data_IF_501813452574
#
_entry.id   IF_501813452574
#
_cell.length_a   1.000
_cell.length_b   1.000
_cell.length_c   1.000
_cell.angle_alpha   90.00
_cell.angle_beta   90.00
_cell.angle_gamma   90.00
#
_symmetry.space_group_name_H-M   'P 1'
#
loop_
_entity.id
_entity.type
_entity.pdbx_description
1 polymer ?
#
# COMPACT_ATOMS: atom_id res chain seq x y z
N UNK A 1 31.89 0.64 25.57
CA UNK A 1 30.51 0.63 26.37
C UNK A 1 30.17 -0.24 26.58
N UNK A 2 30.09 -0.61 27.99
CA UNK A 2 29.33 -2.33 28.50
C UNK A 2 28.05 -1.91 28.33
N UNK A 3 27.29 -3.20 27.68
CA UNK A 3 25.71 -3.60 27.97
C UNK A 3 25.44 -3.50 29.33
N UNK A 4 24.44 -3.17 30.05
CA UNK A 4 23.81 -3.80 31.64
C UNK A 4 23.16 -5.55 31.19
N UNK A 5 23.93 -6.10 32.14
CA UNK A 5 23.40 -8.03 31.81
C UNK A 5 21.61 -7.57 32.41
N UNK A 6 20.80 -8.47 31.99
CA UNK A 6 19.44 -8.69 31.71
C UNK A 6 19.05 -9.60 33.09
N UNK A 7 18.48 -9.46 33.73
CA UNK A 7 17.98 -9.81 35.07
C UNK A 7 16.67 -10.56 35.04
N UNK A 8 17.06 -11.95 34.44
CA UNK A 8 15.93 -12.85 34.09
C UNK A 8 15.17 -12.99 35.69
N UNK A 9 14.11 -12.79 35.75
CA UNK A 9 13.41 -13.12 37.27
C UNK A 9 12.97 -14.75 37.07
N UNK A 10 13.13 -15.62 37.71
CA UNK A 10 12.69 -17.06 37.91
C UNK A 10 11.21 -16.87 37.46
N UNK A 11 10.29 -17.91 36.88
CA UNK A 11 8.75 -18.02 36.65
C UNK A 11 8.43 -17.85 38.34
N UNK A 12 7.48 -17.52 38.89
CA UNK A 12 6.72 -17.57 40.16
C UNK A 12 6.15 -19.09 40.10
N UNK A 13 7.10 -19.76 41.18
CA UNK A 13 6.07 -20.77 41.43
C UNK A 13 4.45 -21.69 41.62
N UNK A 14 4.12 -22.00 41.23
CA UNK A 14 3.28 -23.14 41.93
C UNK A 14 1.90 -22.21 42.74
N UNK A 15 0.73 -21.43 42.07
CA UNK A 15 -0.01 -20.81 42.56
C UNK A 15 -1.10 -21.78 41.34
N UNK A 16 -1.85 -22.82 42.75
CA UNK A 16 -2.78 -23.52 42.22
C UNK A 16 -3.80 -22.95 42.35
N UNK A 17 -4.20 -22.35 41.50
CA UNK A 17 -5.57 -21.80 40.61
C UNK A 17 -6.53 -22.48 41.04
N UNK A 18 -7.30 -22.17 42.12
CA UNK A 18 -8.66 -22.61 42.80
C UNK A 18 -9.69 -22.07 41.67
N UNK A 19 -10.93 -23.00 41.29
CA UNK A 19 -11.54 -23.12 40.40
C UNK A 19 -12.28 -21.65 40.23
N UNK A 20 -12.43 -21.44 41.33
CA UNK A 20 -13.03 -19.59 41.77
C UNK A 20 -12.18 -18.90 41.23
N UNK A 21 -11.12 -18.98 40.73
CA UNK A 21 -10.15 -17.86 39.81
C UNK A 21 -10.29 -18.14 38.18
N UNK A 22 -10.82 -18.74 37.59
CA UNK A 22 -11.41 -19.34 36.36
C UNK A 22 -12.13 -18.01 35.59
N UNK A 23 -12.73 -17.33 36.56
CA UNK A 23 -13.75 -16.68 35.91
C UNK A 23 -15.68 -17.02 36.48
N UNK A 24 -16.59 -16.15 35.47
CA UNK A 24 -17.88 -16.41 35.79
C UNK A 24 -18.31 -17.73 35.24
N UNK A 25 -18.57 -18.66 36.31
CA UNK A 25 -19.52 -19.95 35.64
C UNK A 25 -21.07 -19.68 34.94
N UNK A 26 -21.18 -19.97 33.93
CA UNK A 26 -22.57 -19.92 32.88
C UNK A 26 -23.04 -21.56 32.48
N UNK A 27 -24.12 -21.55 32.41
CA UNK A 27 -24.54 -22.97 31.75
C UNK A 27 -23.85 -23.90 30.49
N UNK A 28 -24.14 -24.83 30.70
CA UNK A 28 -23.68 -24.90 28.78
C UNK A 28 -24.85 -25.33 28.28
N UNK A 29 -24.38 -24.94 27.03
CA UNK A 29 -25.28 -25.23 25.82
C UNK A 29 -25.25 -26.71 25.06
N UNK A 30 -26.85 -27.02 24.82
CA UNK A 30 -26.68 -28.15 23.55
C UNK A 30 -25.76 -28.48 23.11
N UNK A 31 -25.06 -29.53 22.65
CA UNK A 31 -23.77 -29.62 21.53
C UNK A 31 -22.48 -29.33 21.90
N UNK A 32 -22.45 -28.80 23.15
CA UNK A 32 -20.77 -28.04 23.71
C UNK A 32 -20.04 -29.34 23.63
N UNK A 33 -19.38 -29.35 23.16
CA UNK A 33 -17.55 -30.41 23.26
C UNK A 33 -16.74 -29.67 24.32
N UNK A 34 -16.13 -30.72 25.41
CA UNK A 34 -15.39 -30.02 26.28
C UNK A 34 -13.82 -29.35 25.67
N UNK A 35 -13.34 -28.30 26.12
CA UNK A 35 -12.05 -27.59 25.72
C UNK A 35 -10.93 -29.18 25.75
N UNK A 36 -11.05 -29.33 26.60
CA UNK A 36 -9.78 -30.46 27.12
C UNK A 36 -9.66 -31.35 26.47
N UNK A 37 -11.05 -32.13 26.50
CA UNK A 37 -10.97 -33.85 26.04
C UNK A 37 -11.81 -33.92 25.14
N UNK A 38 -12.28 -33.00 24.51
CA UNK A 38 -13.40 -33.17 23.02
C UNK A 38 -14.57 -33.56 23.01
N UNK A 39 -14.79 -34.29 24.12
CA UNK A 39 -16.26 -35.19 24.25
C UNK A 39 -17.59 -34.77 24.13
N UNK A 40 -19.18 -34.71 24.37
CA UNK A 40 -19.92 -34.10 24.27
C UNK A 40 -20.28 -33.58 25.72
N UNK A 41 -20.82 -32.64 26.09
CA UNK A 41 -20.76 -31.82 27.74
C UNK A 41 -22.53 -32.52 27.73
N UNK A 42 -22.44 -32.45 29.34
CA UNK A 42 -24.22 -32.88 29.87
C UNK A 42 -24.39 -31.66 30.75
N UNK A 43 -25.82 -31.56 30.90
CA UNK A 43 -26.08 -30.61 31.68
C UNK A 43 -25.25 -29.96 33.01
N UNK A 44 -24.73 -31.32 33.38
CA UNK A 44 -24.36 -31.35 34.72
C UNK A 44 -22.78 -30.64 34.90
N UNK A 45 -22.64 -30.31 33.29
CA UNK A 45 -21.31 -29.71 33.47
C UNK A 45 -21.16 -28.35 33.29
N UNK A 46 -20.08 -27.59 33.94
CA UNK A 46 -19.35 -25.89 33.86
C UNK A 46 -18.94 -25.60 32.56
N UNK A 47 -19.56 -24.51 32.34
CA UNK A 47 -18.81 -23.19 31.38
C UNK A 47 -18.27 -22.24 32.28
N UNK A 48 -17.27 -21.81 32.10
CA UNK A 48 -16.34 -20.60 32.63
C UNK A 48 -16.12 -19.83 31.41
N UNK A 49 -16.30 -18.15 31.52
CA UNK A 49 -16.18 -17.47 30.70
C UNK A 49 -14.75 -16.74 31.40
N UNK A 50 -13.43 -17.03 30.74
CA UNK A 50 -12.19 -17.06 30.86
C UNK A 50 -11.84 -15.73 29.34
N UNK A 51 -11.39 -14.50 29.71
CA UNK A 51 -11.21 -13.32 28.84
C UNK A 51 -12.41 -12.84 27.65
N UNK A 52 -13.19 -13.12 28.17
CA UNK A 52 -14.59 -12.81 27.44
C UNK A 52 -14.84 -14.17 26.40
N UNK A 53 -14.09 -15.23 26.54
CA UNK A 53 -14.54 -16.80 25.57
C UNK A 53 -15.24 -17.92 26.66
N UNK A 54 -16.10 -18.01 26.12
CA UNK A 54 -16.72 -19.56 26.87
C UNK A 54 -15.58 -20.95 26.42
N UNK A 55 -15.67 -21.28 28.02
CA UNK A 55 -14.51 -22.47 27.74
C UNK A 55 -15.27 -23.32 28.25
N UNK A 56 -16.25 -24.99 27.66
CA UNK A 56 -16.41 -25.85 28.33
C UNK A 56 -16.20 -26.71 28.87
N UNK A 57 -16.18 -27.00 29.97
CA UNK A 57 -15.22 -28.40 30.68
C UNK A 57 -16.35 -29.15 31.58
N UNK A 58 -15.50 -30.55 31.70
CA UNK A 58 -16.11 -31.39 32.60
C UNK A 58 -15.82 -30.90 34.20
N UNK A 59 -17.01 -31.05 34.83
CA UNK A 59 -16.36 -30.42 36.27
C UNK A 59 -15.00 -31.30 36.84
N UNK A 60 -15.97 -32.59 37.32
CA UNK A 60 -14.60 -33.18 37.58
C UNK A 60 -13.08 -34.07 37.15
N UNK A 61 -13.02 -34.11 36.00
CA UNK A 61 -12.22 -34.74 34.76
C UNK A 61 -10.81 -33.74 34.72
N UNK A 62 -11.83 -32.96 33.89
CA UNK A 62 -11.13 -31.78 32.97
C UNK A 62 -11.07 -30.35 33.94
N UNK A 63 -11.38 -29.88 34.79
CA UNK A 63 -11.44 -28.64 35.85
C UNK A 63 -10.22 -28.75 36.24
N UNK A 64 -9.16 -29.58 36.85
CA UNK A 64 -7.79 -29.51 37.22
C UNK A 64 -7.17 -29.15 36.30
N UNK A 65 -6.85 -30.12 35.06
CA UNK A 65 -6.24 -29.68 33.81
C UNK A 65 -6.25 -28.46 33.35
N UNK A 66 -7.67 -27.86 33.57
CA UNK A 66 -7.99 -26.26 33.33
C UNK A 66 -7.22 -25.49 33.66
N UNK A 67 -7.15 -25.82 35.26
CA UNK A 67 -7.06 -25.03 36.04
C UNK A 67 -5.52 -24.75 36.43
N UNK A 68 -4.72 -25.90 36.07
CA UNK A 68 -3.26 -25.84 36.03
C UNK A 68 -2.26 -25.21 34.65
N UNK A 69 -3.35 -24.87 33.60
CA UNK A 69 -2.79 -24.12 32.46
C UNK A 69 -4.08 -23.25 31.56
N UNK A 70 -4.55 -22.35 32.15
CA UNK A 70 -5.93 -22.18 31.63
C UNK A 70 -5.00 -21.57 29.64
N UNK A 71 -4.19 -20.98 30.01
CA UNK A 71 -3.62 -20.54 28.34
C UNK A 71 -3.75 -21.54 27.04
N UNK A 72 -3.04 -22.84 27.88
CA UNK A 72 -2.67 -23.83 26.46
C UNK A 72 -4.26 -24.09 25.90
N UNK A 73 -5.09 -24.19 26.92
CA UNK A 73 -6.69 -24.85 26.61
C UNK A 73 -7.49 -23.38 25.51
N UNK A 74 -7.13 -22.14 26.04
CA UNK A 74 -8.21 -20.81 25.67
C UNK A 74 -7.49 -20.60 24.16
N UNK A 75 -6.24 -21.00 24.17
CA UNK A 75 -5.54 -20.59 22.63
C UNK A 75 -6.21 -21.73 21.52
N UNK A 76 -6.46 -22.92 21.82
CA UNK A 76 -7.06 -23.58 20.78
C UNK A 76 -8.62 -22.95 20.72
N UNK A 77 -9.17 -22.66 21.66
CA UNK A 77 -10.45 -22.30 21.33
C UNK A 77 -10.86 -21.11 20.28
N UNK A 78 -9.32 -19.92 20.36
CA UNK A 78 -9.40 -19.41 19.67
C UNK A 78 -9.63 -19.11 18.28
N UNK A 79 -10.93 -18.98 17.54
CA UNK A 79 -11.18 -18.58 16.15
C UNK A 79 -9.81 -18.37 15.36
N UNK A 80 -8.92 -19.13 14.59
CA UNK A 80 -8.54 -19.18 13.95
C UNK A 80 -8.83 -18.38 12.51
N UNK A 81 -9.37 -17.26 13.05
CA UNK A 81 -10.31 -16.15 12.18
C UNK A 81 -8.96 -15.36 11.65
N UNK A 82 -8.94 -15.17 10.30
CA UNK A 82 -8.14 -14.42 9.69
C UNK A 82 -8.93 -13.15 9.42
N UNK A 83 -9.56 -12.65 9.70
CA UNK A 83 -10.73 -11.76 9.54
C UNK A 83 -11.40 -10.73 10.46
N UNK A 84 -10.67 -10.12 10.54
CA UNK A 84 -11.19 -8.45 11.20
C UNK A 84 -11.66 -8.47 12.43
N UNK A 85 -10.94 -9.00 13.44
CA UNK A 85 -10.83 -8.47 15.08
C UNK A 85 -10.27 -7.91 15.90
N UNK A 86 -9.86 -6.96 16.33
CA UNK A 86 -9.13 -5.91 17.05
C UNK A 86 -8.44 -7.18 18.40
N UNK A 87 -6.90 -7.41 17.54
CA UNK A 87 -6.35 -8.12 18.77
C UNK A 87 -6.30 -7.13 20.25
N UNK A 88 -6.46 -7.63 21.22
CA UNK A 88 -6.16 -6.78 22.11
C UNK A 88 -4.70 -6.51 22.69
N UNK A 89 -3.75 -7.32 21.94
CA UNK A 89 -1.96 -7.34 21.87
C UNK A 89 -1.81 -6.68 20.56
N UNK A 90 -2.53 -5.54 20.33
CA UNK A 90 -2.55 -4.53 19.26
C UNK A 90 -1.26 -3.64 19.42
N UNK A 91 -0.56 -3.68 20.67
CA UNK A 91 0.47 -3.31 21.29
C UNK A 91 2.01 -3.70 20.52
N UNK A 92 1.66 -4.57 19.33
CA UNK A 92 2.72 -5.67 18.54
C UNK A 92 2.40 -5.52 16.69
N UNK A 93 0.95 -5.01 16.51
CA UNK A 93 0.26 -4.78 15.50
C UNK A 93 0.58 -3.20 15.00
N UNK A 94 1.35 -3.11 13.82
CA UNK A 94 2.46 -1.97 13.31
C UNK A 94 2.98 -1.17 14.39
N UNK A 95 4.13 -1.50 15.24
CA UNK A 95 5.14 -0.56 15.79
C UNK A 95 5.22 0.41 14.83
N UNK A 96 5.36 1.66 15.50
CA UNK A 96 5.53 2.96 14.97
C UNK A 96 6.01 2.90 14.08
N UNK A 97 7.55 2.19 14.25
CA UNK A 97 8.56 2.05 13.28
C UNK A 97 8.32 1.89 11.79
N UNK A 98 7.08 0.54 11.92
CA UNK A 98 6.56 0.56 10.12
C UNK A 98 5.49 1.16 9.39
N UNK A 99 5.31 2.20 10.28
CA UNK A 99 4.15 3.56 9.91
C UNK A 99 5.65 4.68 9.27
N UNK A 100 6.37 4.62 10.19
CA UNK A 100 7.32 5.58 9.80
C UNK A 100 7.74 5.23 8.34
N UNK A 101 8.29 3.63 8.10
CA UNK A 101 8.79 3.37 7.04
C UNK A 101 7.81 3.70 5.98
N UNK A 102 6.96 3.68 6.12
CA UNK A 102 5.42 3.07 4.95
C UNK A 102 6.01 4.89 4.52
N UNK A 103 5.50 6.10 5.51
CA UNK A 103 5.60 7.18 5.37
C UNK A 103 7.08 7.39 4.86
N UNK A 104 7.92 7.41 5.06
CA UNK A 104 9.57 7.41 4.40
C UNK A 104 9.26 7.40 2.74
N UNK A 105 8.78 6.00 2.58
CA UNK A 105 8.64 5.37 0.99
C UNK A 105 7.68 6.17 0.15
N UNK A 106 6.61 6.35 0.66
CA UNK A 106 4.98 7.20 0.35
C UNK A 106 6.05 9.05 -0.15
N UNK A 107 6.68 9.38 1.08
CA UNK A 107 7.48 10.56 0.34
C UNK A 107 8.41 10.63 -0.61
N UNK A 108 9.17 9.39 -0.48
CA UNK A 108 10.11 9.23 -1.56
C UNK A 108 9.65 8.96 -3.30
N UNK A 109 8.57 8.46 -3.21
CA UNK A 109 7.55 8.78 -4.32
C UNK A 109 7.34 9.48 -4.43
N UNK A 110 6.67 10.93 -3.63
CA UNK A 110 6.34 11.89 -4.48
C UNK A 110 7.56 12.86 -4.87
N UNK A 111 8.63 12.59 -4.29
CA UNK A 111 10.04 13.62 -4.67
C UNK A 111 10.15 13.19 -5.85
N UNK A 112 10.09 11.22 -5.93
CA UNK A 112 10.83 10.86 -7.02
C UNK A 112 10.13 11.33 -8.43
N UNK A 113 8.53 10.94 -7.99
CA UNK A 113 7.50 12.21 -9.33
C UNK A 113 8.04 13.35 -9.71
N UNK A 114 8.22 14.19 -9.11
CA UNK A 114 8.76 15.84 -8.55
C UNK A 114 9.91 15.73 -9.61
N UNK A 115 11.10 15.09 -9.20
CA UNK A 115 12.32 15.05 -9.57
C UNK A 115 12.50 14.88 -11.04
N UNK A 116 11.42 13.63 -11.43
CA UNK A 116 11.14 12.92 -13.06
C UNK A 116 10.79 13.98 -14.14
N UNK A 117 9.98 14.81 -13.27
CA UNK A 117 9.51 15.82 -14.25
C UNK A 117 10.12 17.41 -14.26
N UNK A 118 10.91 17.53 -13.01
CA UNK A 118 11.74 18.22 -13.44
C UNK A 118 12.91 18.26 -14.13
N UNK A 119 13.61 17.07 -14.21
CA UNK A 119 14.73 16.49 -15.05
C UNK A 119 14.37 16.20 -16.39
N UNK A 120 12.99 15.82 -16.85
CA UNK A 120 12.31 16.01 -18.43
C UNK A 120 12.11 17.16 -18.61
N UNK A 121 11.72 18.06 -18.17
CA UNK A 121 11.20 19.59 -18.75
C UNK A 121 13.14 20.46 -18.42
N UNK A 122 13.75 19.71 -17.78
CA UNK A 122 15.09 20.00 -18.17
C UNK A 122 15.90 19.49 -19.19
N UNK A 123 16.00 18.56 -20.25
CA UNK A 123 16.49 17.46 -21.10
C UNK A 123 17.33 16.57 -20.08
N UNK A 124 17.32 15.79 -19.45
CA UNK A 124 17.80 15.33 -18.65
C UNK A 124 17.24 13.98 -18.64
N UNK A 125 18.38 12.76 -18.61
CA UNK A 125 18.03 11.80 -18.53
C UNK A 125 17.28 11.24 -16.61
N UNK A 126 15.93 10.77 -17.48
CA UNK A 126 15.16 10.93 -16.05
C UNK A 126 15.48 9.89 -14.70
N UNK A 127 15.80 8.29 -15.53
CA UNK A 127 16.16 7.57 -14.25
C UNK A 127 16.89 7.71 -12.97
N UNK A 128 18.39 8.33 -13.10
CA UNK A 128 18.69 8.94 -12.28
C UNK A 128 18.37 9.57 -11.17
N UNK A 129 17.49 10.74 -11.73
CA UNK A 129 16.85 11.46 -11.04
C UNK A 129 15.63 10.92 -10.12
N UNK A 130 14.91 9.74 -10.36
CA UNK A 130 13.91 8.99 -10.20
C UNK A 130 14.27 8.29 -8.53
N UNK A 131 15.30 7.43 -8.74
CA UNK A 131 16.23 7.05 -7.90
C UNK A 131 16.98 8.21 -6.87
N UNK A 132 17.39 9.15 -7.17
CA UNK A 132 17.95 9.91 -6.52
C UNK A 132 16.57 11.01 -5.74
N UNK A 133 15.41 11.40 -6.18
CA UNK A 133 14.62 11.39 -5.26
C UNK A 133 14.09 10.30 -4.56
N UNK A 134 13.52 9.13 -4.85
CA UNK A 134 13.18 8.01 -4.08
C UNK A 134 14.32 7.83 -2.49
N UNK A 135 15.50 8.14 -2.40
CA UNK A 135 16.52 7.42 -1.54
C UNK A 135 16.58 8.76 -0.24
N UNK A 136 16.92 10.53 -1.67
CA UNK A 136 17.54 11.82 -0.74
C UNK A 136 16.55 12.71 -0.78
N UNK A 137 15.47 12.09 -1.60
CA UNK A 137 14.03 12.74 -1.36
C UNK A 137 14.11 14.26 -1.45
N UNK A 138 14.40 15.19 -0.59
CA UNK A 138 14.13 16.78 -0.26
C UNK A 138 15.36 17.61 -0.84
N UNK A 139 16.45 16.71 -0.60
CA UNK A 139 18.05 17.07 -0.85
C UNK A 139 17.94 16.92 -2.61
N UNK A 140 17.62 15.93 -3.19
CA UNK A 140 17.40 15.58 -4.53
C UNK A 140 17.41 16.58 -5.12
N UNK A 141 15.58 16.92 -4.74
CA UNK A 141 15.10 17.83 -5.18
C UNK A 141 15.06 19.54 -5.20
N UNK A 142 16.30 19.79 -4.36
CA UNK A 142 16.72 20.52 -4.19
C UNK A 142 17.75 21.07 -4.57
N UNK A 143 18.92 20.25 -4.83
CA UNK A 143 20.11 20.43 -6.06
C UNK A 143 18.82 20.38 -6.94
N UNK A 144 18.31 20.08 -7.90
CA UNK A 144 17.42 19.28 -9.37
C UNK A 144 16.93 21.34 -9.21
N UNK A 145 16.23 21.87 -8.36
CA UNK A 145 16.18 22.95 -8.21
C UNK A 145 17.34 24.23 -8.14
N UNK A 146 18.02 24.27 -7.69
CA UNK A 146 19.34 24.79 -7.81
C UNK A 146 20.41 25.07 -9.00
N UNK A 147 20.16 23.43 -9.68
CA UNK A 147 20.47 23.52 -11.15
C UNK A 147 19.80 24.45 -12.24
N UNK A 148 18.43 24.10 -12.15
CA UNK A 148 17.56 24.43 -13.23
C UNK A 148 17.64 25.98 -13.14
N UNK A 149 17.96 26.94 -12.23
CA UNK A 149 18.06 28.22 -12.08
C UNK A 149 19.29 28.22 -12.99
N UNK A 150 20.77 27.74 -12.96
CA UNK A 150 21.38 28.15 -13.59
C UNK A 150 21.67 27.95 -15.53
N UNK A 151 20.55 26.92 -15.48
CA UNK A 151 20.58 26.39 -16.88
C UNK A 151 18.94 26.48 -17.30
N UNK A 152 18.34 27.80 -17.57
CA UNK A 152 16.94 28.15 -18.30
C UNK A 152 17.59 28.46 -19.88
N UNK A 153 18.28 27.54 -20.72
CA UNK A 153 18.04 27.40 -21.88
C UNK A 153 16.99 27.17 -22.19
N UNK A 154 16.08 28.62 -22.40
CA UNK A 154 14.82 28.71 -23.01
C UNK A 154 14.45 27.58 -24.51
N UNK A 155 13.74 26.86 -23.66
CA UNK A 155 12.68 25.75 -24.33
C UNK A 155 12.86 26.37 -25.85
N UNK A 156 13.10 25.41 -26.60
CA UNK A 156 13.14 26.45 -28.56
C UNK A 156 11.60 26.28 -28.32
N UNK A 157 11.29 27.35 -28.73
CA UNK A 157 10.00 28.37 -28.95
C UNK A 157 9.24 27.04 -29.64
N UNK A 158 8.30 26.30 -29.44
CA UNK A 158 7.42 25.54 -30.14
C UNK A 158 7.17 24.23 -30.07
N UNK A 159 8.10 23.21 -28.60
CA UNK A 159 8.02 21.78 -28.25
C UNK A 159 7.24 21.98 -27.28
N UNK A 160 6.19 23.18 -26.28
CA UNK A 160 5.05 22.99 -25.33
C UNK A 160 4.09 22.46 -26.36
N UNK A 161 3.48 21.04 -26.45
CA UNK A 161 2.58 20.66 -27.22
C UNK A 161 1.59 21.19 -26.18
N UNK A 162 0.95 22.83 -26.67
CA UNK A 162 -0.72 22.71 -26.59
C UNK A 162 -1.10 21.52 -27.74
N UNK A 163 -2.00 20.70 -27.46
CA UNK A 163 -2.92 20.31 -28.62
C UNK A 163 -3.83 20.69 -28.95
N UNK A 164 -3.24 21.83 -29.76
CA UNK A 164 -4.00 22.78 -30.23
C UNK A 164 -5.10 21.88 -31.70
N UNK A 165 -5.64 21.69 -31.27
CA UNK A 165 -6.75 20.91 -32.09
C UNK A 165 -7.53 21.73 -33.44
N UNK A 166 -6.66 22.18 -34.65
CA UNK A 166 -6.82 23.42 -35.66
C UNK A 166 -7.81 22.35 -36.43
N UNK A 167 -9.14 23.02 -36.59
CA UNK A 167 -10.32 22.53 -37.53
C UNK A 167 -10.07 21.47 -38.59
N UNK A 168 -10.84 21.06 -39.47
CA UNK A 168 -10.55 20.65 -40.57
C UNK A 168 -11.09 21.36 -41.64
N UNK A 169 -10.16 21.24 -42.74
CA UNK A 169 -9.73 22.18 -43.68
C UNK A 169 -10.38 21.91 -44.62
N UNK A 170 -11.99 22.16 -45.43
CA UNK A 170 -12.52 21.72 -46.69
C UNK A 170 -11.51 21.93 -47.88
N UNK A 171 -11.19 21.11 -48.90
CA UNK A 171 -10.59 21.20 -50.16
C UNK A 171 -11.77 22.04 -51.16
N UNK A 172 -10.72 22.69 -51.45
CA UNK A 172 -11.54 23.65 -52.69
C UNK A 172 -12.46 23.14 -54.03
N UNK A 173 -11.60 22.01 -54.10
CA UNK A 173 -11.76 21.56 -55.64
C UNK A 173 -13.11 20.67 -55.54
N UNK A 174 -13.22 19.48 -54.12
CA UNK A 174 -14.06 18.49 -54.23
C UNK A 174 -14.93 18.73 -52.60
N UNK A 175 -14.47 19.81 -51.87
CA UNK A 175 -15.32 19.58 -49.89
C UNK A 175 -14.97 18.66 -49.33
N UNK A 176 -13.99 18.07 -49.50
CA UNK A 176 -13.59 16.96 -48.69
C UNK A 176 -12.74 17.65 -47.59
N UNK A 177 -12.86 17.22 -46.14
CA UNK A 177 -12.45 17.46 -45.24
C UNK A 177 -10.67 17.12 -44.72
N UNK A 178 -9.97 18.07 -44.91
CA UNK A 178 -8.21 17.47 -44.56
C UNK A 178 -7.82 18.15 -43.12
N UNK A 179 -6.76 17.23 -42.87
CA UNK A 179 -5.97 17.98 -42.09
C UNK A 179 -5.61 18.99 -42.57
N UNK A 180 -5.51 20.19 -41.86
CA UNK A 180 -4.93 21.71 -42.20
C UNK A 180 -3.13 21.36 -42.22
N UNK A 181 -2.97 20.56 -42.03
CA UNK A 181 -1.63 20.41 -42.02
C UNK A 181 -1.17 19.58 -43.79
N UNK A 182 -2.10 19.22 -44.61
CA UNK A 182 -1.91 17.78 -45.61
C UNK A 182 -2.12 18.88 -46.75
N UNK A 183 -1.18 18.27 -47.46
CA UNK A 183 -0.51 18.96 -48.92
C UNK A 183 -1.04 18.56 -50.11
N UNK A 184 -1.64 17.43 -49.73
CA UNK A 184 -2.90 16.66 -50.95
C UNK A 184 -4.26 16.11 -50.24
N UNK A 185 -5.17 16.23 -51.01
CA UNK A 185 -6.40 16.16 -50.78
C UNK A 185 -6.33 14.67 -50.77
N UNK A 186 -7.09 14.15 -49.52
CA UNK A 186 -7.54 12.81 -49.39
C UNK A 186 -8.88 12.27 -50.55
N UNK A 187 -9.32 12.82 -50.79
CA UNK A 187 -10.13 12.63 -51.61
C UNK A 187 -9.94 12.48 -53.23
N UNK A 188 -9.92 13.93 -53.90
CA UNK A 188 -9.39 14.31 -55.19
C UNK A 188 -8.09 14.33 -54.97
N UNK A 189 -7.38 14.18 -54.33
CA UNK A 189 -5.86 14.47 -54.81
C UNK A 189 -5.21 15.75 -55.61
N UNK A 190 -6.07 16.91 -55.21
CA UNK A 190 -5.45 18.09 -55.41
C UNK A 190 -4.47 18.45 -54.21
N UNK A 191 -4.00 19.52 -54.92
CA UNK A 191 -2.95 19.70 -54.19
C UNK A 191 -3.28 21.29 -52.87
N UNK A 192 -3.26 20.92 -51.72
CA UNK A 192 -3.57 21.78 -50.79
C UNK A 192 -2.37 22.42 -50.18
N UNK A 193 -2.74 23.97 -50.38
CA UNK A 193 -1.67 24.83 -49.09
C UNK A 193 -1.90 24.70 -47.27
N UNK A 194 -0.95 23.91 -47.10
CA UNK A 194 -1.30 23.53 -45.26
C UNK A 194 -1.22 24.64 -44.98
N UNK A 195 -1.84 25.02 -43.71
CA UNK A 195 -2.22 26.30 -42.54
C UNK A 195 -1.26 26.06 -42.12
N UNK A 196 -0.89 25.02 -41.15
CA UNK A 196 0.24 24.57 -40.10
C UNK A 196 1.28 23.61 -40.37
N UNK A 197 2.76 24.05 -40.51
CA UNK A 197 3.55 22.87 -40.49
C UNK A 197 3.42 21.92 -39.62
N UNK A 198 3.43 20.44 -40.25
CA UNK A 198 3.40 19.08 -39.29
C UNK A 198 4.16 19.11 -38.58
N UNK A 199 4.36 18.52 -37.70
CA UNK A 199 5.02 18.13 -36.47
C UNK A 199 5.92 16.92 -36.58
N UNK A 200 5.66 16.38 -37.38
CA UNK A 200 6.85 15.55 -38.19
C UNK A 200 7.75 16.42 -39.01
N UNK A 201 7.38 16.93 -39.94
CA UNK A 201 8.46 17.88 -40.01
C UNK A 201 9.05 19.18 -39.76
N UNK A 202 8.52 19.73 -38.60
CA UNK A 202 9.45 20.28 -37.49
C UNK A 202 10.10 19.38 -36.84
N UNK A 203 10.14 18.46 -36.89
CA UNK A 203 11.18 17.51 -36.12
C UNK A 203 12.18 16.49 -36.69
N UNK A 204 12.09 17.11 -38.13
CA UNK A 204 12.72 16.81 -39.15
C UNK A 204 12.53 15.51 -39.90
N UNK A 205 11.39 14.94 -39.83
CA UNK A 205 11.27 13.75 -40.45
C UNK A 205 10.50 13.53 -41.65
N UNK A 206 11.02 14.78 -42.47
CA UNK A 206 9.59 15.71 -43.62
C UNK A 206 10.23 15.75 -44.82
N UNK A 207 11.43 14.78 -44.93
CA UNK A 207 11.57 14.76 -46.47
C UNK A 207 12.26 13.48 -47.04
N UNK A 208 11.27 12.43 -47.66
CA UNK A 208 11.95 11.44 -48.51
C UNK A 208 10.79 11.03 -49.26
N UNK A 209 10.39 11.74 -50.42
CA UNK A 209 10.14 11.17 -51.46
C UNK A 209 9.30 12.48 -52.87
#
# INVERSE_FOLDING_TARGET
MRLPAVFTLPPPAGQSASADSLGQRVQPKQGELCAVCNRPMSAADDVYIVNGQRVPVHRKVCLAKLASDPGKYTARLRPAGTFLGVEPDAETALTARWLFVGFYILLGLVFSALSVNAALNAGMRPAPWFFAGLFFNVLAWAVLLARRQGNVSAAPKGLAKIPDTAAPLPCPACGHSNHPAARACLGCGAELRPATVSEASRAGFGSAS
#
